data_IF_185906197953
#
_entry.id   IF_185906197953
#
_cell.length_a   1.000
_cell.length_b   1.000
_cell.length_c   1.000
_cell.angle_alpha   90.00
_cell.angle_beta   90.00
_cell.angle_gamma   90.00
#
_symmetry.space_group_name_H-M   'P 1'
#
loop_
_entity.id
_entity.type
_entity.pdbx_description
1 polymer ?
#
# COMPACT_ATOMS: atom_id res chain seq x y z
N UNK A 1 50.07 -25.90 -10.35
CA UNK A 1 48.93 -25.37 -9.64
C UNK A 1 47.84 -24.90 -11.33
N UNK A 2 48.67 -24.40 -12.10
CA UNK A 2 47.64 -23.99 -13.45
C UNK A 2 47.05 -25.35 -13.65
N UNK A 3 47.60 -26.49 -13.72
CA UNK A 3 47.12 -27.49 -14.47
C UNK A 3 46.01 -28.25 -13.47
N UNK A 4 45.95 -28.14 -12.31
CA UNK A 4 44.42 -28.36 -11.85
C UNK A 4 43.28 -27.40 -12.21
N UNK A 5 43.71 -26.24 -12.33
CA UNK A 5 42.65 -25.58 -12.84
C UNK A 5 42.09 -25.93 -14.44
N UNK A 6 42.73 -26.06 -15.44
CA UNK A 6 42.46 -26.47 -16.39
C UNK A 6 41.88 -27.65 -16.44
N UNK A 7 41.93 -29.06 -15.75
CA UNK A 7 41.24 -30.29 -15.91
C UNK A 7 39.71 -30.12 -15.34
N UNK A 8 39.50 -28.47 -14.33
CA UNK A 8 38.64 -28.64 -13.73
C UNK A 8 37.79 -28.12 -14.37
N UNK A 9 37.89 -26.67 -15.20
CA UNK A 9 37.94 -25.77 -15.63
C UNK A 9 37.68 -25.16 -16.61
N UNK A 10 38.41 -25.77 -17.88
CA UNK A 10 39.04 -26.13 -19.11
C UNK A 10 38.89 -27.33 -19.65
N UNK A 11 39.58 -27.15 -21.10
CA UNK A 11 40.03 -28.33 -21.79
C UNK A 11 40.78 -29.92 -20.98
N UNK A 12 39.99 -30.50 -20.34
CA UNK A 12 40.80 -31.59 -19.44
C UNK A 12 41.10 -33.06 -19.95
N UNK A 13 41.44 -32.72 -21.46
CA UNK A 13 41.62 -33.90 -22.57
C UNK A 13 43.11 -33.92 -22.62
N UNK A 14 43.52 -32.79 -23.37
CA UNK A 14 45.21 -33.19 -23.44
C UNK A 14 45.77 -32.72 -21.85
N UNK A 15 45.75 -32.43 -21.22
CA UNK A 15 46.44 -32.68 -19.91
C UNK A 15 46.21 -34.45 -19.41
N UNK A 16 44.45 -34.21 -18.93
CA UNK A 16 44.69 -36.38 -18.93
C UNK A 16 45.23 -37.26 -19.92
N UNK A 17 45.48 -36.90 -20.99
CA UNK A 17 46.25 -37.84 -22.24
C UNK A 17 47.55 -37.86 -21.61
N UNK A 18 48.15 -36.87 -21.58
CA UNK A 18 49.77 -36.74 -21.37
C UNK A 18 49.79 -37.23 -19.88
N UNK A 19 49.37 -37.58 -19.08
CA UNK A 19 49.38 -38.07 -17.80
C UNK A 19 49.78 -39.31 -17.69
N UNK A 20 48.07 -39.98 -18.54
CA UNK A 20 47.73 -41.34 -18.66
C UNK A 20 49.03 -41.92 -19.70
N UNK A 21 49.46 -41.33 -20.65
CA UNK A 21 50.61 -41.65 -21.32
C UNK A 21 51.89 -41.78 -20.55
N UNK A 22 52.33 -41.31 -19.41
CA UNK A 22 53.47 -40.60 -18.81
C UNK A 22 53.82 -41.55 -17.73
N UNK A 23 52.72 -41.55 -17.20
CA UNK A 23 52.96 -42.30 -15.40
C UNK A 23 52.19 -43.84 -15.60
N UNK A 24 51.12 -43.81 -15.41
CA UNK A 24 49.99 -45.59 -15.68
C UNK A 24 48.51 -44.40 -16.11
N UNK A 25 48.14 -45.35 -16.71
CA UNK A 25 46.47 -45.67 -17.30
C UNK A 25 45.31 -45.46 -16.10
N UNK A 26 46.08 -45.54 -14.54
CA UNK A 26 45.21 -45.87 -13.85
C UNK A 26 45.23 -44.06 -13.25
N UNK A 27 45.18 -43.35 -13.73
CA UNK A 27 45.28 -41.54 -13.25
C UNK A 27 44.07 -41.19 -14.02
N UNK A 28 43.76 -42.14 -15.52
CA UNK A 28 42.68 -41.59 -15.99
C UNK A 28 41.25 -41.44 -15.13
N UNK A 29 41.30 -43.33 -14.36
CA UNK A 29 40.47 -42.89 -13.43
C UNK A 29 40.26 -42.21 -11.99
N UNK A 30 41.37 -42.19 -11.86
CA UNK A 30 41.47 -40.87 -10.83
C UNK A 30 40.29 -39.86 -11.62
N UNK A 31 40.97 -39.22 -12.16
CA UNK A 31 40.60 -37.52 -13.09
C UNK A 31 38.96 -37.78 -13.06
N UNK A 32 38.94 -39.07 -13.69
CA UNK A 32 37.23 -38.96 -13.85
C UNK A 32 36.50 -38.94 -12.64
N UNK A 33 36.77 -39.51 -11.77
CA UNK A 33 36.31 -39.76 -10.54
C UNK A 33 36.01 -38.05 -9.77
N UNK A 34 36.90 -37.76 -9.45
CA UNK A 34 37.95 -36.51 -9.47
C UNK A 34 36.40 -35.31 -9.97
N UNK A 35 36.65 -35.96 -11.36
CA UNK A 35 35.23 -34.42 -12.33
C UNK A 35 34.10 -34.47 -11.98
N UNK A 36 33.63 -36.09 -12.17
CA UNK A 36 31.95 -36.66 -11.67
C UNK A 36 31.76 -35.94 -10.46
N UNK A 37 32.55 -36.20 -9.23
CA UNK A 37 32.36 -35.89 -7.72
C UNK A 37 32.36 -34.25 -7.90
N UNK A 38 33.47 -33.60 -8.37
CA UNK A 38 33.38 -32.05 -8.38
C UNK A 38 31.89 -31.26 -9.73
N UNK A 39 31.91 -31.60 -10.72
CA UNK A 39 31.07 -31.46 -11.07
C UNK A 39 29.40 -31.70 -10.81
N UNK A 40 29.45 -33.00 -10.13
CA UNK A 40 27.95 -32.94 -9.60
C UNK A 40 27.82 -32.33 -8.03
N UNK A 41 28.66 -32.27 -7.29
CA UNK A 41 28.86 -31.19 -6.02
C UNK A 41 28.37 -30.01 -6.44
N UNK A 42 29.40 -29.24 -7.32
CA UNK A 42 29.08 -27.95 -7.41
C UNK A 42 27.75 -27.76 -7.85
N UNK A 43 27.34 -28.32 -9.12
CA UNK A 43 25.94 -28.08 -10.14
C UNK A 43 24.55 -28.12 -9.00
N UNK A 44 24.82 -29.46 -7.83
CA UNK A 44 24.01 -29.58 -7.03
C UNK A 44 23.90 -28.37 -6.31
N UNK A 45 25.26 -27.72 -5.63
CA UNK A 45 25.52 -26.85 -4.51
C UNK A 45 24.44 -25.09 -5.21
N UNK A 46 25.46 -24.92 -6.48
CA UNK A 46 24.50 -23.72 -7.14
C UNK A 46 23.00 -23.81 -7.48
N UNK A 47 22.97 -24.78 -8.13
CA UNK A 47 21.02 -25.15 -8.08
C UNK A 47 20.60 -25.12 -7.03
N UNK A 48 20.99 -25.44 -5.91
CA UNK A 48 20.18 -25.67 -4.11
C UNK A 48 20.55 -23.68 -3.56
N UNK A 49 21.24 -22.90 -3.95
CA UNK A 49 21.73 -21.59 -3.70
C UNK A 49 20.33 -20.98 -4.81
N UNK A 50 20.28 -20.81 -6.07
CA UNK A 50 18.98 -20.30 -6.93
C UNK A 50 18.38 -20.38 -6.70
N UNK A 51 17.76 -21.61 -5.43
CA UNK A 51 16.41 -22.01 -5.57
C UNK A 51 16.20 -21.46 -3.89
N UNK A 52 16.71 -21.90 -3.18
CA UNK A 52 16.65 -21.06 -1.75
C UNK A 52 16.67 -19.05 -2.13
N UNK A 53 17.85 -19.03 -2.84
CA UNK A 53 17.58 -17.27 -3.12
C UNK A 53 16.35 -16.89 -3.78
N UNK A 54 15.59 -17.73 -4.62
CA UNK A 54 14.23 -17.17 -5.69
C UNK A 54 13.10 -18.02 -4.40
N UNK A 55 13.42 -18.73 -3.31
CA UNK A 55 12.34 -18.83 -2.76
C UNK A 55 12.35 -17.76 -1.30
N UNK A 56 13.31 -17.09 -1.14
CA UNK A 56 13.89 -16.20 -0.03
C UNK A 56 12.84 -15.03 -0.78
N UNK A 57 13.23 -14.59 -1.51
CA UNK A 57 12.34 -13.29 -2.76
C UNK A 57 10.85 -13.35 -2.73
N UNK A 58 10.44 -14.62 -3.08
CA UNK A 58 9.10 -15.01 -2.85
C UNK A 58 8.17 -14.69 -1.76
N UNK A 59 8.71 -15.41 -0.32
CA UNK A 59 8.34 -15.63 0.80
C UNK A 59 8.18 -13.89 1.19
N UNK A 60 9.47 -13.55 1.24
CA UNK A 60 9.74 -12.11 1.49
C UNK A 60 8.56 -11.26 1.53
N UNK A 61 7.92 -11.18 0.11
CA UNK A 61 6.78 -10.52 -0.26
C UNK A 61 5.75 -11.18 0.21
N UNK A 62 4.89 -12.36 0.28
CA UNK A 62 4.49 -12.77 0.86
C UNK A 62 3.99 -13.08 2.53
N UNK A 63 5.22 -13.02 3.48
CA UNK A 63 5.62 -13.06 4.47
C UNK A 63 5.53 -11.51 4.89
N UNK A 64 5.57 -10.55 4.20
CA UNK A 64 5.71 -8.83 4.39
C UNK A 64 4.17 -8.65 4.65
N UNK A 65 3.27 -9.18 3.32
CA UNK A 65 2.43 -8.78 3.68
C UNK A 65 1.28 -9.30 4.20
N UNK A 66 1.89 -10.75 4.95
CA UNK A 66 1.00 -11.45 6.00
C UNK A 66 1.15 -10.48 7.46
N UNK A 67 2.55 -10.41 7.39
CA UNK A 67 2.65 -9.50 8.49
C UNK A 67 1.93 -7.92 8.76
N UNK A 68 1.73 -7.34 7.45
CA UNK A 68 1.31 -5.90 7.78
C UNK A 68 -0.16 -5.95 7.76
N UNK A 69 -1.20 -7.46 6.99
CA UNK A 69 -2.46 -7.81 8.02
C UNK A 69 -2.33 -7.62 9.34
N UNK A 70 -1.53 -8.70 9.70
CA UNK A 70 -1.75 -9.22 11.08
C UNK A 70 -1.62 -8.15 11.92
N UNK A 71 -0.49 -6.94 11.67
CA UNK A 71 -0.34 -5.64 12.57
C UNK A 71 -1.78 -5.43 12.40
N UNK A 72 -2.21 -4.82 11.13
CA UNK A 72 -3.28 -4.01 11.04
C UNK A 72 -4.93 -4.50 11.88
N UNK A 73 -4.90 -5.76 11.71
CA UNK A 73 -5.88 -6.59 12.24
C UNK A 73 -5.84 -6.70 13.72
N UNK A 74 -4.19 -6.17 14.88
CA UNK A 74 -4.38 -6.43 15.62
C UNK A 74 -4.52 -4.76 16.31
N UNK A 75 -4.20 -3.88 15.57
CA UNK A 75 -4.53 -2.77 15.82
C UNK A 75 -5.72 -2.10 15.49
N UNK A 76 -6.53 -2.80 14.36
CA UNK A 76 -8.26 -2.36 14.81
C UNK A 76 -8.73 -2.88 16.13
N UNK A 77 -8.11 -4.15 16.09
CA UNK A 77 -9.51 -4.65 17.60
C UNK A 77 -8.52 -4.01 18.76
N UNK A 78 -6.67 -3.46 18.68
CA UNK A 78 -6.93 -2.89 20.01
C UNK A 78 -7.72 -1.19 19.83
N UNK A 79 -8.27 -1.04 18.75
CA UNK A 79 -8.54 0.68 18.94
C UNK A 79 -10.42 0.12 19.34
N UNK A 80 -10.82 -0.96 18.60
CA UNK A 80 -12.33 -1.33 19.30
C UNK A 80 -11.88 -1.39 20.93
N UNK A 81 -11.29 -1.56 21.55
CA UNK A 81 -11.41 -1.92 22.98
C UNK A 81 -10.76 -0.55 23.51
N UNK A 82 -10.33 0.27 23.05
CA UNK A 82 -10.11 1.72 22.94
C UNK A 82 -11.45 2.24 23.04
N UNK A 83 -12.32 2.20 21.94
CA UNK A 83 -13.47 3.12 21.53
C UNK A 83 -14.07 2.44 22.68
N UNK A 84 -14.22 1.06 23.07
CA UNK A 84 -15.20 0.53 23.92
C UNK A 84 -15.27 1.16 25.32
N UNK A 85 -14.21 1.54 25.71
CA UNK A 85 -13.40 2.79 27.10
C UNK A 85 -13.47 3.78 27.51
N UNK A 86 -14.06 4.40 25.99
CA UNK A 86 -14.20 6.01 25.48
C UNK A 86 -16.01 6.16 25.25
N UNK A 87 -16.52 5.21 25.05
CA UNK A 87 -18.09 5.18 24.77
C UNK A 87 -18.65 4.63 26.17
N UNK A 88 -18.83 5.56 27.04
CA UNK A 88 -19.50 5.28 28.46
C UNK A 88 -21.36 5.30 28.25
N UNK A 89 -21.93 5.83 27.49
CA UNK A 89 -22.68 5.82 26.58
C UNK A 89 -23.90 4.87 26.54
N UNK A 90 -22.92 4.10 25.80
CA UNK A 90 -23.11 2.72 24.57
C UNK A 90 -23.82 3.09 24.32
N UNK A 91 -23.78 4.48 22.93
CA UNK A 91 -24.74 4.64 22.08
C UNK A 91 -24.01 4.49 20.26
N UNK A 92 -22.94 4.21 20.65
CA UNK A 92 -21.46 4.10 19.67
C UNK A 92 -21.23 5.29 19.14
N UNK A 93 -21.84 6.45 20.47
CA UNK A 93 -20.94 7.87 19.95
C UNK A 93 -20.32 8.29 20.86
N UNK A 94 -18.77 8.81 20.01
CA UNK A 94 -17.96 9.78 21.22
C UNK A 94 -17.91 11.23 21.14
N UNK A 95 -18.05 11.82 21.89
CA UNK A 95 -17.94 13.49 21.64
C UNK A 95 -16.36 13.91 21.96
N UNK A 96 -16.14 14.96 20.70
CA UNK A 96 -14.50 15.49 21.04
C UNK A 96 -14.20 15.81 21.70
N UNK A 97 -15.08 16.51 22.60
CA UNK A 97 -14.39 16.67 23.93
C UNK A 97 -14.42 15.77 24.66
N UNK A 98 -14.83 14.98 25.41
CA UNK A 98 -14.81 14.08 25.85
C UNK A 98 -13.76 12.95 25.35
N UNK A 99 -13.18 12.90 24.41
CA UNK A 99 -11.92 12.03 23.82
C UNK A 99 -11.25 12.82 23.56
N UNK A 100 -11.23 14.07 23.54
CA UNK A 100 -9.72 14.92 23.99
C UNK A 100 -9.31 14.99 25.47
N UNK A 101 -10.38 14.78 26.29
CA UNK A 101 -9.95 14.70 27.97
C UNK A 101 -9.55 13.37 28.31
N UNK A 102 -9.82 12.62 27.57
CA UNK A 102 -9.43 10.86 27.87
C UNK A 102 -8.48 10.44 27.23
N UNK A 103 -8.03 10.84 26.29
CA UNK A 103 -6.46 10.54 25.23
C UNK A 103 -5.76 11.08 26.14
N UNK A 104 -5.52 11.83 27.00
CA UNK A 104 -4.65 12.75 27.73
C UNK A 104 -4.37 11.68 28.79
N UNK A 105 -4.83 10.96 29.06
CA UNK A 105 -4.73 9.87 30.45
C UNK A 105 -3.46 9.00 29.74
N UNK A 106 -2.88 8.70 31.18
CA UNK A 106 -1.18 8.45 30.88
C UNK A 106 -1.43 6.87 30.01
N UNK A 107 -2.57 5.93 30.50
CA UNK A 107 -3.04 4.67 29.78
C UNK A 107 -2.34 4.95 28.64
N UNK A 108 -3.91 5.87 27.75
CA UNK A 108 -4.42 5.96 26.55
C UNK A 108 -3.23 6.71 25.82
N UNK A 109 -2.45 7.73 26.47
CA UNK A 109 -1.11 8.22 25.96
C UNK A 109 -0.15 6.32 25.28
N UNK A 110 -0.15 5.98 26.02
CA UNK A 110 1.21 4.78 26.01
C UNK A 110 0.07 3.53 24.74
N UNK A 111 -1.23 3.65 25.03
CA UNK A 111 -1.45 2.66 23.56
C UNK A 111 -1.63 3.83 22.10
N UNK A 112 -1.46 4.82 22.15
CA UNK A 112 -1.47 5.67 21.10
C UNK A 112 0.38 5.57 20.50
N UNK A 113 1.25 5.82 21.89
CA UNK A 113 2.62 6.11 21.47
C UNK A 113 2.59 4.07 21.47
N UNK A 114 2.16 3.37 21.26
CA UNK A 114 2.88 1.90 20.89
C UNK A 114 2.21 2.16 19.50
N UNK A 115 1.03 2.36 19.28
CA UNK A 115 0.95 2.72 17.42
C UNK A 115 1.89 4.03 16.90
N UNK A 116 2.57 4.55 17.48
CA UNK A 116 3.36 5.37 17.10
C UNK A 116 2.81 6.71 16.56
N UNK A 117 1.84 6.65 17.28
CA UNK A 117 0.81 8.20 17.79
C UNK A 117 0.82 9.22 18.09
N UNK A 118 1.13 10.38 17.98
CA UNK A 118 1.07 11.49 18.65
C UNK A 118 -0.34 11.64 19.45
N UNK A 119 -0.34 12.43 20.57
CA UNK A 119 -1.97 12.24 21.05
C UNK A 119 -2.38 13.71 19.95
N UNK A 120 -2.02 14.72 19.79
CA UNK A 120 -1.73 15.88 19.00
C UNK A 120 -2.53 15.48 17.87
N UNK A 121 -1.71 14.64 17.26
CA UNK A 121 -2.24 14.57 15.94
C UNK A 121 -3.72 13.70 15.90
N UNK A 122 -3.88 13.08 16.81
CA UNK A 122 -4.92 12.10 16.81
C UNK A 122 -6.09 13.42 17.62
N UNK A 123 -5.92 13.92 18.36
CA UNK A 123 -6.77 15.20 18.16
C UNK A 123 -6.91 16.21 17.01
N UNK A 124 -6.58 16.42 16.76
CA UNK A 124 -6.47 17.61 15.65
C UNK A 124 -7.33 16.72 14.46
N UNK A 125 -7.22 15.10 14.08
CA UNK A 125 -7.71 14.43 13.09
C UNK A 125 -9.22 14.35 13.13
N UNK A 126 -9.33 13.82 14.69
CA UNK A 126 -11.04 13.73 15.08
C UNK A 126 -11.68 15.34 15.13
N UNK A 127 -10.77 15.74 15.41
CA UNK A 127 -11.81 17.76 14.86
C UNK A 127 -11.87 17.56 13.74
N UNK A 128 -11.06 17.55 12.65
CA UNK A 128 -11.40 17.78 11.26
C UNK A 128 -12.48 16.59 10.49
N UNK A 129 -12.49 15.38 11.83
CA UNK A 129 -13.88 14.34 11.21
C UNK A 129 -14.83 14.50 11.62
N UNK A 130 -15.01 15.65 12.47
CA UNK A 130 -16.15 15.66 13.54
C UNK A 130 -17.44 16.54 12.71
N UNK A 131 -17.20 16.93 11.56
CA UNK A 131 -17.93 17.52 10.45
C UNK A 131 -18.96 18.77 11.51
N UNK A 132 -18.90 19.55 12.75
CA UNK A 132 -19.14 20.24 13.52
C UNK A 132 -20.49 19.48 14.08
N UNK A 133 -20.31 18.19 13.86
CA UNK A 133 -21.23 17.80 14.76
C UNK A 133 -21.09 17.35 15.82
N UNK A 134 -19.57 17.25 16.72
CA UNK A 134 -18.61 17.15 17.98
C UNK A 134 -19.32 16.02 18.41
N UNK A 135 -19.50 15.00 17.33
CA UNK A 135 -19.61 13.51 17.83
C UNK A 135 -18.78 12.40 16.73
N UNK A 136 -18.19 11.70 17.00
CA UNK A 136 -17.65 10.53 16.46
C UNK A 136 -17.95 8.90 16.35
N UNK A 137 -18.51 8.31 15.26
CA UNK A 137 -18.75 7.03 15.32
C UNK A 137 -18.01 6.09 15.36
N UNK A 138 -18.21 4.90 15.96
CA UNK A 138 -17.03 4.00 15.94
C UNK A 138 -15.97 3.76 14.91
N UNK A 139 -16.83 3.11 13.99
CA UNK A 139 -16.43 3.41 12.28
C UNK A 139 -14.90 4.15 12.00
N UNK A 140 -16.33 5.51 11.72
CA UNK A 140 -15.15 6.89 11.83
C UNK A 140 -13.40 6.82 12.22
N UNK A 141 -13.77 6.80 13.98
CA UNK A 141 -12.46 6.56 14.46
C UNK A 141 -11.86 5.61 14.34
N UNK A 142 -12.24 4.35 13.94
CA UNK A 142 -11.39 3.21 13.49
C UNK A 142 -10.15 3.60 11.97
N UNK A 143 -11.15 4.49 11.47
CA UNK A 143 -10.96 4.51 9.94
C UNK A 143 -9.89 5.73 9.61
N UNK A 144 -9.91 6.65 10.74
CA UNK A 144 -9.45 7.76 11.04
C UNK A 144 -8.02 7.42 11.72
N UNK A 145 -7.83 6.83 12.73
CA UNK A 145 -6.42 5.78 13.10
C UNK A 145 -5.99 4.82 12.67
N UNK A 146 -6.43 4.47 11.74
CA UNK A 146 -5.88 3.71 10.54
C UNK A 146 -5.44 4.08 9.32
N UNK A 147 -5.75 5.44 9.22
CA UNK A 147 -5.24 6.23 8.15
C UNK A 147 -4.20 6.84 8.53
N UNK A 148 -4.07 7.25 9.85
CA UNK A 148 -3.16 8.32 9.95
C UNK A 148 -1.63 7.06 10.03
N UNK A 149 -1.93 6.04 10.63
CA UNK A 149 -1.07 4.93 10.96
C UNK A 149 -0.64 4.25 9.64
N UNK A 150 -1.35 4.50 8.57
CA UNK A 150 -1.09 3.70 7.37
C UNK A 150 0.43 3.93 6.59
N UNK A 151 0.77 3.50 5.84
CA UNK A 151 2.76 3.68 5.26
C UNK A 151 2.87 5.07 4.32
N UNK A 152 1.84 6.01 4.63
CA UNK A 152 2.21 7.31 4.21
C UNK A 152 3.13 7.87 4.86
N UNK A 153 4.43 7.75 4.62
CA UNK A 153 5.42 8.44 4.86
C UNK A 153 5.50 10.02 5.32
N UNK A 154 4.42 10.72 5.00
CA UNK A 154 4.20 11.84 5.72
C UNK A 154 2.80 12.31 6.36
N UNK A 155 2.65 12.00 7.66
CA UNK A 155 1.96 12.80 8.01
C UNK A 155 0.90 13.87 7.57
N UNK A 156 1.51 14.70 6.52
CA UNK A 156 1.06 15.86 5.70
C UNK A 156 0.62 15.38 4.56
N UNK A 157 0.71 13.96 3.68
CA UNK A 157 0.19 13.34 2.94
C UNK A 157 -1.38 13.33 3.16
N UNK A 158 -1.48 12.23 4.51
CA UNK A 158 -2.87 11.91 4.88
C UNK A 158 -3.70 13.13 5.10
N UNK A 159 -3.20 14.39 6.38
CA UNK A 159 -3.95 15.08 6.07
C UNK A 159 -4.23 16.17 5.23
N UNK A 160 -3.88 16.10 3.98
CA UNK A 160 -4.09 16.55 3.04
C UNK A 160 -4.92 15.83 1.87
N UNK A 161 -5.41 14.61 2.00
CA UNK A 161 -6.29 13.95 1.18
C UNK A 161 -7.42 14.02 2.44
N UNK A 162 -7.51 13.72 3.34
CA UNK A 162 -8.87 14.22 4.91
C UNK A 162 -9.34 15.30 4.11
N UNK A 163 -8.17 16.01 4.28
CA UNK A 163 -8.84 17.85 4.14
C UNK A 163 -9.79 17.42 2.42
N UNK A 164 -8.91 17.21 1.48
CA UNK A 164 -9.49 17.20 0.22
C UNK A 164 -10.35 16.66 0.28
N UNK A 165 -11.30 15.42 0.55
CA UNK A 165 -12.63 14.72 1.13
C UNK A 165 -13.42 15.71 1.90
N UNK A 166 -13.10 16.31 3.02
CA UNK A 166 -13.84 17.09 3.70
C UNK A 166 -14.49 18.54 2.69
N UNK A 167 -12.97 19.27 1.95
CA UNK A 167 -13.90 19.76 1.03
C UNK A 167 -14.60 19.64 -0.17
N UNK A 168 -14.27 18.18 -0.42
CA UNK A 168 -15.34 17.62 -1.68
C UNK A 168 -16.88 17.36 -1.31
N UNK A 169 -16.78 17.03 0.38
CA UNK A 169 -18.39 16.94 0.80
C UNK A 169 -18.48 18.51 1.45
N UNK A 170 -18.25 19.89 1.64
CA UNK A 170 -18.59 20.65 1.91
C UNK A 170 -18.91 21.55 0.39
N UNK A 171 -18.04 21.07 -0.75
CA UNK A 171 -18.61 22.08 -1.84
C UNK A 171 -19.72 21.22 -2.42
N UNK A 172 -20.04 19.68 -2.37
CA UNK A 172 -21.03 19.39 -2.17
C UNK A 172 -22.61 19.76 -2.36
N UNK A 173 -21.72 20.32 -0.68
CA UNK A 173 -23.35 21.08 -0.01
C UNK A 173 -23.68 22.23 -0.15
N UNK A 174 -22.57 22.76 -0.38
CA UNK A 174 -22.43 24.16 -1.10
C UNK A 174 -23.15 24.37 -2.00
N UNK A 175 -22.64 23.52 -3.22
CA UNK A 175 -23.53 23.44 -4.27
C UNK A 175 -25.06 22.90 -4.00
N UNK A 176 -25.67 22.01 -3.88
CA UNK A 176 -26.42 21.74 -3.27
C UNK A 176 -27.79 22.74 -2.78
N UNK A 177 -27.26 23.85 -1.56
CA UNK A 177 -27.57 25.38 -0.86
C UNK A 177 -27.76 26.23 -2.12
N UNK A 178 -26.96 26.14 -3.08
CA UNK A 178 -26.67 27.23 -4.14
C UNK A 178 -27.47 26.91 -5.08
N UNK A 179 -28.10 25.29 -5.17
CA UNK A 179 -29.03 25.30 -6.31
C UNK A 179 -30.22 25.37 -5.94
N UNK A 180 -30.64 25.00 -4.43
CA UNK A 180 -31.52 25.70 -4.05
C UNK A 180 -32.14 27.12 -4.07
N UNK A 181 -31.38 27.66 -3.73
CA UNK A 181 -31.51 29.24 -2.95
C UNK A 181 -31.47 29.76 -4.84
N UNK A 182 -31.15 29.34 -5.56
CA UNK A 182 -30.97 30.11 -7.45
C UNK A 182 -32.57 29.84 -7.77
N UNK A 183 -32.96 31.23 -7.30
CA UNK A 183 -34.43 31.72 -7.66
C UNK A 183 -34.60 31.28 -8.98
N UNK A 184 -35.90 31.00 -9.06
CA UNK A 184 -35.98 30.74 -10.94
C UNK A 184 -36.37 31.92 -11.79
N UNK A 185 -35.07 32.37 -12.62
CA UNK A 185 -35.02 33.30 -14.05
C UNK A 185 -36.45 33.49 -14.73
N UNK A 186 -37.22 34.28 -13.76
CA UNK A 186 -38.74 34.14 -15.33
C UNK A 186 -38.23 34.37 -16.43
N UNK A 187 -38.49 33.79 -16.98
CA UNK A 187 -38.23 34.07 -18.91
C UNK A 187 -38.95 35.12 -19.21
N UNK A 188 -39.22 36.14 -19.30
CA UNK A 188 -39.95 37.61 -19.73
C UNK A 188 -39.76 36.64 -21.78
N UNK A 189 -41.17 37.02 -22.12
CA UNK A 189 -40.93 36.46 -23.71
C UNK A 189 -40.59 37.30 -24.08
N UNK A 190 -39.48 37.30 -24.96
CA UNK A 190 -38.60 38.11 -25.97
C UNK A 190 -38.97 37.52 -27.67
N UNK A 191 -39.99 38.30 -27.96
CA UNK A 191 -39.97 38.15 -29.16
C UNK A 191 -39.32 37.54 -30.61
N UNK A 192 -40.14 36.41 -31.21
CA UNK A 192 -39.17 36.05 -32.43
C UNK A 192 -38.69 37.00 -33.28
N UNK A 193 -37.63 36.09 -33.72
CA UNK A 193 -37.02 36.72 -34.97
C UNK A 193 -35.76 35.91 -35.15
N UNK A 194 -36.65 35.53 -36.52
CA UNK A 194 -36.03 34.20 -37.48
C UNK A 194 -34.79 34.43 -37.73
N UNK A 195 -33.95 33.35 -37.91
CA UNK A 195 -33.11 32.86 -38.93
C UNK A 195 -31.44 33.40 -39.17
N UNK A 196 -30.31 32.56 -39.03
CA UNK A 196 -29.48 31.36 -39.84
C UNK A 196 -28.48 31.37 -38.62
N UNK A 197 -28.18 29.57 -38.38
CA UNK A 197 -27.18 28.95 -39.47
C UNK A 197 -27.46 27.55 -38.78
N UNK A 198 -27.36 26.76 -39.39
CA UNK A 198 -27.18 25.19 -38.93
C UNK A 198 -25.52 25.41 -38.91
N UNK A 199 -24.72 24.99 -38.26
CA UNK A 199 -24.52 23.71 -38.43
C UNK A 199 -23.33 23.30 -36.97
N UNK A 200 -23.26 22.27 -36.09
CA UNK A 200 -23.53 20.92 -35.81
C UNK A 200 -21.89 20.75 -35.28
N UNK A 201 -21.55 20.49 -33.83
CA UNK A 201 -21.00 19.38 -33.08
C UNK A 201 -19.78 19.73 -33.14
N UNK A 202 -18.83 19.51 -32.18
CA UNK A 202 -17.83 18.56 -31.37
C UNK A 202 -17.44 19.49 -30.33
N UNK A 203 -17.76 19.46 -29.35
CA UNK A 203 -17.79 19.85 -27.71
C UNK A 203 -18.20 19.20 -26.42
N UNK A 204 -19.24 17.53 -26.73
CA UNK A 204 -19.19 17.01 -25.69
C UNK A 204 -19.25 15.40 -25.76
N UNK A 205 -18.00 15.29 -26.19
CA UNK A 205 -17.68 13.57 -26.01
C UNK A 205 -16.35 13.30 -25.37
N UNK A 206 -15.92 14.39 -24.90
CA UNK A 206 -14.04 14.42 -24.54
C UNK A 206 -14.18 14.04 -22.73
N UNK A 207 -15.40 14.23 -22.04
CA UNK A 207 -15.02 14.21 -20.67
C UNK A 207 -15.86 12.74 -20.35
N UNK A 208 -16.46 12.03 -20.86
CA UNK A 208 -17.47 10.85 -20.65
C UNK A 208 -16.53 9.76 -20.60
N UNK A 209 -14.85 10.27 -21.46
CA UNK A 209 -14.20 8.80 -21.58
C UNK A 209 -12.75 8.76 -21.11
N UNK A 210 -12.21 9.98 -20.03
CA UNK A 210 -12.05 9.88 -19.12
C UNK A 210 -11.21 9.37 -17.64
N UNK A 211 -12.86 9.40 -17.36
CA UNK A 211 -13.20 8.81 -15.75
C UNK A 211 -13.08 7.23 -15.98
N UNK A 212 -13.58 6.50 -16.83
CA UNK A 212 -13.59 5.26 -17.78
C UNK A 212 -12.61 4.55 -17.91
N UNK A 213 -11.44 5.25 -18.06
CA UNK A 213 -10.33 4.91 -18.53
C UNK A 213 -8.76 4.45 -17.50
N UNK A 214 -9.46 5.46 -16.27
CA UNK A 214 -8.85 5.59 -14.78
C UNK A 214 -9.10 4.75 -14.00
N UNK A 215 -10.76 3.97 -13.56
CA UNK A 215 -10.61 3.32 -13.17
C UNK A 215 -10.70 1.38 -13.67
N UNK A 216 -10.32 1.29 -15.03
CA UNK A 216 -10.46 0.24 -15.42
C UNK A 216 -8.76 -0.20 -15.55
N UNK A 217 -7.88 0.82 -14.91
CA UNK A 217 -6.05 0.47 -14.71
C UNK A 217 -5.93 0.52 -13.57
N UNK A 218 -6.30 1.03 -12.01
CA UNK A 218 -6.15 0.69 -11.24
C UNK A 218 -7.36 -0.81 -10.41
N UNK A 219 -6.57 -2.03 -11.06
CA UNK A 219 -7.37 -2.96 -10.22
C UNK A 219 -7.57 -3.24 -9.39
N UNK A 220 -8.74 -2.82 -8.96
CA UNK A 220 -9.42 -2.95 -7.43
C UNK A 220 -10.95 -3.67 -7.68
#
# INVERSE_FOLDING_TARGET
MITMGEITLGNWAPPSRRLMANISQWWGLFILIYRCVLCLALVNVTNAVFIAETNRVALDNDVAMMRKRKTGAKNAKLLEDVFQELDESGDGFVSVKDMTARIQDERMRKVFSHMDLEVEEVSELLFMMSDGKKQIDKDQFIKGILALKGDARSSGQTKLLLIAQAMAETLDRVHEHVVSTSVPIRDEPRRQQTRTTSTRSKARSTLHSFGSKVFNKLGI
#
